data_IF_292635575870
#
_entry.id   IF_292635575870
#
_cell.length_a   1.000
_cell.length_b   1.000
_cell.length_c   1.000
_cell.angle_alpha   90.00
_cell.angle_beta   90.00
_cell.angle_gamma   90.00
#
_symmetry.space_group_name_H-M   'P 1'
#
loop_
_entity.id
_entity.type
_entity.pdbx_description
1 polymer ?
#
# COMPACT_ATOMS: atom_id res chain seq x y z
N UNK A 1 -1.71 22.86 0.01
CA UNK A 1 -1.26 22.44 0.69
C UNK A 1 -0.16 21.45 0.91
N UNK A 2 0.64 21.08 1.56
CA UNK A 2 2.33 20.71 0.94
C UNK A 2 2.38 19.60 1.85
N UNK A 3 2.14 18.37 1.21
CA UNK A 3 2.12 16.96 1.66
C UNK A 3 3.36 16.61 1.14
N UNK A 4 4.11 15.32 1.60
CA UNK A 4 5.34 14.95 1.20
C UNK A 4 4.74 13.78 0.15
N UNK A 5 5.79 13.52 -0.92
CA UNK A 5 5.58 12.19 -1.39
C UNK A 5 6.13 11.35 -1.20
N UNK A 6 5.61 10.14 -1.01
CA UNK A 6 6.42 9.06 -0.77
C UNK A 6 6.04 7.84 -2.17
N UNK A 7 7.20 7.64 -2.73
CA UNK A 7 7.50 6.59 -4.07
C UNK A 7 7.59 5.17 -2.99
N UNK A 8 6.62 4.05 -3.21
CA UNK A 8 6.48 2.84 -2.30
C UNK A 8 6.39 1.92 -3.46
N UNK A 9 7.09 1.36 -3.51
CA UNK A 9 7.93 -0.11 -4.42
C UNK A 9 7.13 -1.21 -4.02
N UNK A 10 6.98 -1.73 -5.16
CA UNK A 10 5.99 -2.95 -5.17
C UNK A 10 6.96 -4.08 -5.15
N UNK A 11 7.76 -4.90 -3.97
CA UNK A 11 8.22 -6.40 -4.67
C UNK A 11 7.15 -7.17 -5.17
N UNK A 12 7.71 -7.71 -6.23
CA UNK A 12 7.36 -8.76 -6.86
C UNK A 12 6.79 -10.02 -6.69
N UNK A 13 6.80 -11.15 -5.93
CA UNK A 13 6.89 -12.49 -6.79
C UNK A 13 6.26 -12.34 -8.21
N UNK A 14 6.48 -12.96 -9.06
CA UNK A 14 6.03 -13.38 -10.81
C UNK A 14 4.97 -13.82 -10.52
N UNK A 15 4.22 -14.07 -9.26
CA UNK A 15 2.89 -15.19 -9.42
C UNK A 15 2.04 -14.68 -11.08
N UNK A 16 1.76 -15.39 -12.27
CA UNK A 16 1.08 -15.10 -13.19
C UNK A 16 0.07 -14.71 -13.32
N UNK A 17 -0.70 -14.66 -12.20
CA UNK A 17 -1.93 -14.68 -11.78
C UNK A 17 -2.77 -13.10 -11.20
N UNK A 18 -1.47 -12.61 -10.47
CA UNK A 18 -1.74 -11.68 -10.01
C UNK A 18 -1.60 -10.34 -11.65
N UNK A 19 -2.52 -9.34 -11.25
CA UNK A 19 -2.87 -8.33 -12.26
C UNK A 19 -2.58 -7.14 -12.16
N UNK A 20 -2.82 -6.85 -11.01
CA UNK A 20 -2.38 -5.60 -10.38
C UNK A 20 -2.76 -5.40 -8.72
N UNK A 21 -2.14 -4.18 -7.96
CA UNK A 21 -1.80 -4.63 -6.73
C UNK A 21 -2.53 -2.94 -6.09
N UNK A 22 -3.56 -3.22 -5.60
CA UNK A 22 -3.95 -2.48 -4.26
C UNK A 22 -3.42 -2.03 -2.93
N UNK A 23 -2.37 -0.62 -3.12
CA UNK A 23 -2.21 0.03 -1.87
C UNK A 23 -3.05 0.87 -1.02
N UNK A 24 -2.51 0.35 0.02
CA UNK A 24 -3.45 1.35 1.71
C UNK A 24 -2.44 1.71 2.50
N UNK A 25 -2.67 2.86 3.28
CA UNK A 25 -1.87 3.85 3.70
C UNK A 25 -3.12 4.09 5.27
N UNK A 26 -2.39 3.78 6.43
CA UNK A 26 -3.13 4.11 7.97
C UNK A 26 -2.20 4.88 8.87
N UNK A 27 -2.57 5.86 8.96
CA UNK A 27 -1.91 6.46 10.59
C UNK A 27 -1.74 5.70 11.68
N UNK A 28 -0.39 5.56 11.81
CA UNK A 28 0.20 4.75 13.38
C UNK A 28 0.86 4.00 12.59
N UNK A 29 1.61 3.69 13.69
CA UNK A 29 2.96 2.33 13.19
C UNK A 29 2.37 1.01 13.44
N UNK A 30 1.17 0.47 14.34
CA UNK A 30 0.93 -0.85 14.04
C UNK A 30 0.70 -1.57 13.23
N UNK A 31 0.23 -2.60 13.35
CA UNK A 31 0.33 -3.83 12.29
C UNK A 31 -1.14 -4.12 12.76
N UNK A 32 -2.21 -3.67 12.33
CA UNK A 32 -3.64 -4.00 12.50
C UNK A 32 -4.06 -5.06 11.10
N UNK A 33 -4.63 -6.07 11.17
CA UNK A 33 -5.61 -6.75 10.23
C UNK A 33 -5.68 -5.58 8.99
N UNK A 34 -6.17 -6.06 7.65
CA UNK A 34 -6.56 -5.16 6.39
C UNK A 34 -7.58 -5.04 6.66
N UNK A 35 -8.29 -5.70 7.47
CA UNK A 35 -9.71 -5.99 7.94
C UNK A 35 -10.32 -4.17 8.99
N UNK A 36 -9.39 -4.07 9.34
CA UNK A 36 -9.67 -3.39 10.33
C UNK A 36 -9.57 -1.91 9.93
N UNK A 37 -10.67 -0.54 10.49
CA UNK A 37 -10.49 0.26 10.21
C UNK A 37 -9.56 1.09 10.20
N UNK A 38 -9.51 2.59 9.02
CA UNK A 38 -8.56 3.59 8.88
C UNK A 38 -7.61 3.29 7.92
N UNK A 39 -7.90 2.39 7.18
CA UNK A 39 -7.18 2.06 5.83
C UNK A 39 -7.87 2.66 5.06
N UNK A 40 -7.00 3.75 3.96
CA UNK A 40 -7.48 4.27 2.97
C UNK A 40 -6.76 3.62 1.65
N UNK A 41 -6.95 3.68 0.91
CA UNK A 41 -6.63 2.99 -0.73
C UNK A 41 -5.99 4.16 -1.04
N UNK A 42 -4.92 4.14 -1.47
CA UNK A 42 -4.14 5.52 -1.67
C UNK A 42 -3.67 5.30 -3.52
N UNK A 43 -3.40 4.00 -3.64
CA UNK A 43 -2.52 3.72 -5.32
C UNK A 43 -3.74 2.20 -5.86
N UNK A 44 -3.80 1.91 -7.21
CA UNK A 44 -4.01 0.52 -7.86
C UNK A 44 -2.86 0.43 -8.97
N UNK A 45 -1.31 0.16 -8.78
CA UNK A 45 -1.01 0.43 -10.35
C UNK A 45 -0.98 -1.11 -10.38
N UNK A 46 -0.62 -1.68 -11.67
CA UNK A 46 0.05 -2.75 -12.58
C UNK A 46 1.50 -3.34 -11.59
N UNK A 47 1.06 -4.88 -11.59
CA UNK A 47 2.43 -5.42 -11.40
C UNK A 47 3.57 -5.18 -11.69
N UNK A 48 4.88 -5.41 -10.57
CA UNK A 48 5.77 -4.36 -10.71
C UNK A 48 5.94 -3.44 -10.86
N UNK A 49 4.97 -2.35 -10.25
CA UNK A 49 5.45 -0.87 -10.64
C UNK A 49 5.40 -0.24 -9.51
N UNK A 50 5.59 0.95 -9.14
CA UNK A 50 5.84 2.32 -8.02
C UNK A 50 3.87 2.87 -7.64
N UNK A 51 3.99 3.21 -6.41
CA UNK A 51 3.09 3.76 -6.46
C UNK A 51 3.54 5.25 -5.67
N UNK A 52 3.17 6.60 -6.06
CA UNK A 52 3.40 7.55 -5.29
C UNK A 52 2.39 7.96 -5.16
N UNK A 53 2.61 7.96 -3.41
CA UNK A 53 1.49 8.63 -2.82
C UNK A 53 2.04 9.92 -1.36
N UNK A 54 1.12 10.89 -1.70
CA UNK A 54 0.84 12.64 -0.96
C UNK A 54 0.57 11.99 0.43
N UNK A 55 1.66 12.11 1.37
CA UNK A 55 0.71 12.05 2.56
C UNK A 55 0.58 13.15 3.07
N UNK A 56 -0.10 13.44 3.96
CA UNK A 56 -0.65 15.19 4.26
C UNK A 56 -0.33 15.62 5.23
N UNK A 57 0.51 14.75 6.50
CA UNK A 57 1.19 15.41 7.64
C UNK A 57 2.54 14.82 7.51
N UNK A 58 3.18 15.12 8.68
CA UNK A 58 3.92 14.42 9.39
C UNK A 58 3.39 13.28 10.32
N UNK A 59 4.55 11.86 10.12
CA UNK A 59 3.97 11.15 11.26
C UNK A 59 4.38 9.84 11.67
N UNK A 60 3.66 8.75 11.69
CA UNK A 60 4.19 7.65 11.53
C UNK A 60 2.75 6.82 10.49
N UNK A 61 3.22 6.15 9.52
CA UNK A 61 2.31 5.24 8.84
C UNK A 61 2.54 4.33 8.41
N UNK A 62 1.79 3.28 8.20
CA UNK A 62 1.88 2.06 7.89
C UNK A 62 0.83 1.72 6.14
N UNK A 63 1.96 1.23 5.38
CA UNK A 63 1.52 1.06 3.94
C UNK A 63 1.31 -0.84 3.89
N UNK A 64 0.24 -0.93 3.28
CA UNK A 64 -0.18 -2.79 3.21
C UNK A 64 0.06 -2.46 1.44
N UNK A 65 -0.30 -3.78 1.00
CA UNK A 65 -0.20 -3.98 -0.31
C UNK A 65 -1.06 -5.47 -0.34
N UNK A 66 -1.79 -5.61 -1.69
CA UNK A 66 -2.86 -5.99 -1.88
C UNK A 66 -2.45 -6.99 -3.20
N UNK A 67 -2.09 -8.11 -3.43
CA UNK A 67 -2.18 -8.58 -4.87
C UNK A 67 -3.85 -8.67 -5.34
N UNK A 68 -3.96 -8.32 -6.59
CA UNK A 68 -5.48 -8.37 -6.68
C UNK A 68 -5.27 -9.04 -8.36
N UNK A 69 -5.99 -10.32 -8.52
CA UNK A 69 -6.07 -11.16 -9.48
C UNK A 69 -7.04 -10.53 -10.61
N UNK A 70 -7.14 -11.43 -11.84
CA UNK A 70 -8.48 -11.08 -12.69
C UNK A 70 -9.98 -11.47 -12.08
N UNK A 71 -9.80 -12.06 -11.51
CA UNK A 71 -11.12 -12.42 -10.74
C UNK A 71 -11.46 -11.29 -9.48
N UNK A 72 -10.66 -10.58 -9.11
CA UNK A 72 -10.78 -9.60 -7.94
C UNK A 72 -10.07 -10.22 -6.94
N UNK A 73 -9.76 -11.50 -6.40
CA UNK A 73 -9.25 -12.02 -5.39
C UNK A 73 -8.08 -12.04 -5.32
N UNK A 74 -7.76 -11.65 -3.44
CA UNK A 74 -6.89 -10.73 -3.22
C UNK A 74 -5.76 -11.60 -1.98
N UNK A 75 -4.70 -11.79 -2.37
CA UNK A 75 -3.51 -12.32 -1.29
C UNK A 75 -2.49 -10.87 -0.51
N UNK A 76 -2.45 -11.28 0.35
CA UNK A 76 -2.00 -10.47 1.43
C UNK A 76 -0.39 -10.56 1.28
N UNK A 77 0.35 -9.15 0.38
CA UNK A 77 1.58 -9.26 0.10
C UNK A 77 2.63 -8.61 0.67
N UNK A 78 2.39 -7.57 1.74
CA UNK A 78 3.19 -7.19 2.47
C UNK A 78 2.56 -5.48 3.35
N UNK A 79 2.76 -5.77 4.85
CA UNK A 79 2.87 -4.29 5.26
C UNK A 79 4.21 -3.74 6.02
N UNK A 80 4.55 -2.66 6.00
CA UNK A 80 5.74 -1.70 6.31
C UNK A 80 5.25 -0.96 7.19
N UNK A 81 5.86 -0.45 8.29
CA UNK A 81 6.26 1.18 8.57
C UNK A 81 6.89 2.09 8.00
N UNK A 82 6.47 3.22 8.11
CA UNK A 82 7.00 4.43 7.79
C UNK A 82 7.30 5.53 8.49
N UNK A 83 8.09 6.27 8.57
CA UNK A 83 8.00 7.66 9.46
C UNK A 83 8.34 8.48 8.86
N UNK A 84 7.29 9.39 8.70
CA UNK A 84 7.38 10.71 7.92
C UNK A 84 8.07 11.94 8.61
N UNK A 85 8.74 12.52 8.18
CA UNK A 85 9.50 13.72 8.86
C UNK A 85 8.51 14.95 8.94
#
# INVERSE_FOLDING_TARGET
>A
MSGRKLRIRIGVRGDPRVTRHRVYRRSGGTAPPLTSPGWTQVCMPPTASSCLNTVPAAGVYRFAVIAVDRWGQSVATYSGRRTVP
#
